data_IF_902273739956
#
_entry.id   IF_902273739956
#
_cell.length_a   1.000
_cell.length_b   1.000
_cell.length_c   1.000
_cell.angle_alpha   90.00
_cell.angle_beta   90.00
_cell.angle_gamma   90.00
#
_symmetry.space_group_name_H-M   'P 1'
#
loop_
_entity.id
_entity.type
_entity.pdbx_description
1 polymer ?
#
# COMPACT_ATOMS: atom_id res chain seq x y z
N UNK A 1 8.08 10.23 5.89
CA UNK A 1 8.98 11.90 6.41
C UNK A 1 10.54 12.28 5.72
N UNK A 2 10.04 12.62 4.46
CA UNK A 2 11.90 12.92 3.69
C UNK A 2 12.20 14.47 4.44
N UNK A 3 12.80 14.19 5.26
CA UNK A 3 13.78 15.28 5.92
C UNK A 3 14.25 16.32 5.59
N UNK A 4 15.45 15.68 4.55
CA UNK A 4 16.44 16.74 4.11
C UNK A 4 16.78 16.74 2.38
N UNK A 5 17.43 17.33 1.76
CA UNK A 5 17.44 17.17 0.04
C UNK A 5 18.28 16.46 -0.39
N UNK A 6 18.62 15.28 0.30
CA UNK A 6 19.40 14.02 0.19
C UNK A 6 19.00 12.79 0.68
N UNK A 7 17.67 12.02 0.56
CA UNK A 7 17.52 10.91 1.16
C UNK A 7 17.92 10.23 -0.50
N UNK A 8 18.94 9.74 -0.16
CA UNK A 8 19.57 9.02 -0.84
C UNK A 8 18.91 7.62 -1.07
N UNK A 9 17.79 7.46 -0.32
CA UNK A 9 16.87 6.13 -0.09
C UNK A 9 15.92 7.00 -0.33
N UNK A 10 15.29 7.82 -0.91
CA UNK A 10 13.87 8.59 -0.86
C UNK A 10 12.74 7.89 -2.05
N UNK A 11 11.64 8.30 -1.95
CA UNK A 11 11.02 7.24 -3.13
C UNK A 11 11.23 7.35 -4.41
N UNK A 12 12.78 8.09 -4.89
CA UNK A 12 12.81 7.61 -6.24
C UNK A 12 13.66 6.81 -6.29
N UNK A 13 14.50 6.42 -5.07
CA UNK A 13 15.36 4.81 -5.39
C UNK A 13 14.71 3.89 -5.24
N UNK A 14 13.52 3.87 -4.47
CA UNK A 14 12.70 2.64 -4.16
C UNK A 14 11.85 2.29 -5.80
N UNK A 15 12.11 3.20 -6.23
CA UNK A 15 11.24 3.29 -7.29
C UNK A 15 12.01 2.58 -8.71
N UNK A 16 12.95 3.30 -8.54
CA UNK A 16 14.20 2.52 -9.18
C UNK A 16 14.87 1.14 -9.06
N UNK A 17 14.57 0.81 -8.00
CA UNK A 17 14.82 -0.56 -7.01
C UNK A 17 13.71 -1.48 -8.06
N UNK A 18 12.43 -0.92 -7.44
CA UNK A 18 10.59 -1.95 -8.21
C UNK A 18 11.46 -2.17 -9.67
N UNK A 19 12.07 -1.04 -10.64
CA UNK A 19 11.85 -1.11 -11.73
C UNK A 19 13.39 -1.99 -12.32
N UNK A 20 14.12 -2.25 -11.84
CA UNK A 20 15.26 -3.05 -11.77
C UNK A 20 14.39 -4.54 -11.71
N UNK A 21 13.71 -4.28 -10.20
CA UNK A 21 13.48 -6.13 -9.82
C UNK A 21 12.46 -6.84 -10.83
N UNK A 22 11.53 -5.93 -11.56
CA UNK A 22 10.71 -6.26 -12.52
C UNK A 22 11.53 -6.29 -13.63
N UNK A 23 12.52 -5.72 -14.38
CA UNK A 23 12.46 -5.59 -15.68
C UNK A 23 13.80 -6.09 -16.18
N UNK A 24 14.93 -5.99 -14.87
CA UNK A 24 16.02 -6.60 -14.92
C UNK A 24 16.35 -8.15 -15.45
N UNK A 25 15.86 -8.76 -15.13
CA UNK A 25 15.87 -9.73 -15.54
C UNK A 25 15.74 -10.58 -16.49
N UNK A 26 14.77 -9.45 -17.52
CA UNK A 26 14.46 -9.64 -18.94
C UNK A 26 15.06 -8.59 -19.74
N UNK A 27 15.76 -7.68 -19.38
CA UNK A 27 16.25 -6.29 -19.52
C UNK A 27 17.49 -7.09 -20.68
N UNK A 28 18.02 -6.39 -21.80
CA UNK A 28 19.20 -6.86 -22.40
C UNK A 28 20.15 -6.45 -21.84
N UNK A 29 21.21 -7.74 -21.53
CA UNK A 29 22.37 -7.01 -20.36
C UNK A 29 22.47 -6.99 -18.97
N UNK A 30 20.67 -7.78 -19.01
CA UNK A 30 20.31 -7.79 -17.27
C UNK A 30 20.24 -6.33 -16.31
N UNK A 31 20.02 -6.92 -15.29
CA UNK A 31 19.62 -5.65 -14.55
C UNK A 31 20.72 -4.52 -14.31
N UNK A 32 22.19 -4.88 -14.13
CA UNK A 32 23.16 -3.81 -14.60
C UNK A 32 23.18 -3.14 -16.10
N UNK A 33 22.79 -3.36 -16.75
CA UNK A 33 22.44 -2.94 -18.04
C UNK A 33 21.41 -1.56 -17.72
N UNK A 34 20.19 -1.98 -17.65
CA UNK A 34 19.37 -1.48 -16.84
C UNK A 34 19.22 -0.07 -16.38
N UNK A 35 20.38 -0.88 -15.52
CA UNK A 35 20.40 0.15 -14.10
C UNK A 35 21.10 1.50 -14.86
N UNK A 36 22.18 1.16 -15.36
CA UNK A 36 23.59 1.72 -16.17
C UNK A 36 22.56 2.75 -17.05
N UNK A 37 21.28 2.07 -17.62
CA UNK A 37 20.68 3.39 -18.55
C UNK A 37 19.75 3.84 -18.54
N UNK A 38 19.09 3.86 -17.30
CA UNK A 38 18.65 4.55 -16.53
C UNK A 38 19.27 5.30 -15.60
N UNK A 39 20.44 5.35 -15.20
CA UNK A 39 20.71 6.31 -14.31
C UNK A 39 21.77 7.51 -15.65
N UNK A 40 22.25 6.80 -16.49
CA UNK A 40 23.31 7.58 -17.59
C UNK A 40 22.18 8.45 -18.60
N UNK A 41 21.15 8.23 -18.64
CA UNK A 41 20.32 8.96 -19.77
C UNK A 41 20.23 10.26 -19.40
N UNK A 42 20.93 10.67 -20.81
CA UNK A 42 20.99 12.21 -20.96
C UNK A 42 19.77 12.95 -22.29
N UNK A 43 19.17 11.85 -22.62
CA UNK A 43 18.39 11.98 -23.97
C UNK A 43 16.90 12.04 -23.82
N UNK A 44 16.49 11.65 -22.31
CA UNK A 44 15.08 11.49 -21.94
C UNK A 44 15.30 12.43 -20.68
N UNK A 45 13.77 12.64 -20.10
CA UNK A 45 13.36 13.32 -19.08
C UNK A 45 12.36 12.96 -17.92
N UNK A 46 12.67 12.92 -16.88
CA UNK A 46 11.26 12.40 -16.52
C UNK A 46 11.34 10.94 -16.46
N UNK A 47 10.41 10.60 -16.05
CA UNK A 47 9.27 9.64 -16.17
C UNK A 47 9.77 8.84 -17.44
N UNK A 48 9.53 9.56 -18.87
CA UNK A 48 9.91 8.72 -19.94
C UNK A 48 11.19 8.19 -20.40
N UNK A 49 11.92 8.40 -19.92
CA UNK A 49 13.07 7.42 -19.61
C UNK A 49 12.55 6.02 -19.39
N UNK A 50 11.87 6.00 -18.20
CA UNK A 50 11.52 4.79 -17.68
C UNK A 50 10.86 3.70 -19.11
N UNK A 51 9.66 4.56 -19.56
CA UNK A 51 8.60 4.06 -19.85
C UNK A 51 9.42 3.61 -21.96
N UNK A 52 10.35 4.23 -21.73
CA UNK A 52 11.04 3.98 -23.55
C UNK A 52 12.08 2.35 -22.71
N UNK A 53 12.42 2.48 -21.81
CA UNK A 53 13.41 1.36 -21.11
C UNK A 53 12.79 -0.03 -20.71
N UNK A 54 11.51 -0.04 -19.98
CA UNK A 54 10.47 -0.67 -19.97
C UNK A 54 9.38 -1.29 -20.84
N UNK A 55 9.13 -0.31 -21.57
CA UNK A 55 8.11 -0.30 -22.40
C UNK A 55 6.86 -0.36 -21.73
N UNK A 56 6.34 0.00 -20.63
CA UNK A 56 5.44 0.17 -19.85
C UNK A 56 5.54 1.68 -19.37
N UNK A 57 3.82 2.11 -20.09
CA UNK A 57 3.34 3.24 -19.79
C UNK A 57 3.22 4.17 -18.38
N UNK A 58 3.65 5.53 -18.62
CA UNK A 58 4.03 6.11 -16.63
C UNK A 58 2.71 5.77 -16.04
N UNK A 59 1.79 5.87 -16.32
CA UNK A 59 0.57 5.38 -15.35
C UNK A 59 0.50 4.19 -14.73
N UNK A 60 0.94 2.92 -15.14
CA UNK A 60 1.06 1.79 -15.45
C UNK A 60 2.26 1.49 -14.07
N UNK A 61 3.14 2.16 -14.46
CA UNK A 61 4.80 1.92 -13.60
C UNK A 61 4.44 3.19 -12.22
N UNK A 62 3.46 3.99 -12.50
CA UNK A 62 3.12 4.79 -10.79
C UNK A 62 1.98 3.83 -9.87
N UNK A 63 0.77 3.09 -10.93
CA UNK A 63 -0.03 2.56 -10.17
C UNK A 63 0.87 1.31 -9.43
N UNK A 64 1.74 0.99 -10.19
CA UNK A 64 2.54 -0.52 -9.99
C UNK A 64 3.18 -0.22 -8.68
N UNK A 65 4.14 1.02 -8.48
CA UNK A 65 4.56 1.44 -7.29
C UNK A 65 3.85 1.86 -6.24
N UNK A 66 2.82 2.67 -6.47
CA UNK A 66 1.90 2.79 -5.40
C UNK A 66 1.21 1.39 -4.74
N UNK A 67 1.17 0.75 -5.39
CA UNK A 67 0.79 -1.32 -4.89
C UNK A 67 1.95 -1.56 -4.24
N UNK A 68 3.05 -1.00 -4.84
CA UNK A 68 4.09 -1.58 -3.93
C UNK A 68 4.67 -1.19 -2.95
N UNK A 69 3.99 -0.45 -3.16
CA UNK A 69 4.46 0.82 -1.22
C UNK A 69 3.27 0.55 0.02
N UNK A 70 2.03 -0.14 -0.82
CA UNK A 70 0.38 -0.31 0.33
C UNK A 70 0.19 -1.42 0.36
N UNK A 71 0.79 -2.56 -0.77
CA UNK A 71 -0.13 -3.44 -1.10
C UNK A 71 0.83 -4.62 -1.16
N UNK A 72 2.24 -4.65 -0.96
CA UNK A 72 3.07 -5.49 -0.70
C UNK A 72 2.78 -6.63 0.29
N UNK A 73 2.75 -7.59 -0.27
CA UNK A 73 2.38 -9.09 0.80
C UNK A 73 0.78 -8.86 0.94
N UNK A 74 0.00 -8.39 0.08
CA UNK A 74 -1.27 -8.36 0.81
C UNK A 74 -2.26 -8.85 -0.55
N UNK A 75 -1.77 -7.82 -2.37
CA UNK A 75 -1.99 -7.66 -3.33
C UNK A 75 -1.25 -8.73 -4.53
N UNK A 76 0.13 -8.39 -4.38
CA UNK A 76 1.44 -8.94 -4.86
C UNK A 76 2.33 -9.49 -4.51
N UNK A 77 3.05 -10.25 -4.36
CA UNK A 77 4.11 -11.03 -3.89
C UNK A 77 5.56 -11.56 -5.32
N UNK A 78 5.22 -10.49 -5.83
CA UNK A 78 6.33 -10.64 -7.42
C UNK A 78 7.32 -9.53 -7.25
N UNK A 79 7.46 -9.22 -5.64
CA UNK A 79 8.45 -7.94 -5.45
C UNK A 79 9.20 -8.28 -4.42
N UNK A 80 10.68 -8.38 -4.44
CA UNK A 80 11.72 -8.43 -3.21
C UNK A 80 10.70 -7.23 -2.07
N UNK A 81 10.86 -7.79 -1.07
CA UNK A 81 9.76 -6.81 -0.36
C UNK A 81 10.17 -5.67 0.48
N UNK A 82 9.62 -4.40 -0.25
CA UNK A 82 10.24 -3.17 0.70
C UNK A 82 9.34 -2.72 1.15
N UNK A 83 8.46 -3.64 2.18
CA UNK A 83 7.33 -3.13 3.20
C UNK A 83 7.50 -1.75 4.27
N UNK A 84 7.64 -0.89 3.28
CA UNK A 84 8.00 0.68 3.59
C UNK A 84 7.15 0.56 4.92
N UNK A 85 6.25 -0.29 6.11
CA UNK A 85 5.57 -0.03 7.11
C UNK A 85 7.05 -1.10 7.94
N UNK A 86 7.44 -2.25 7.40
CA UNK A 86 8.53 -2.57 8.79
C UNK A 86 9.54 -1.65 8.67
N UNK A 87 10.02 -1.45 7.78
CA UNK A 87 11.02 -0.44 7.57
C UNK A 87 11.22 0.80 8.96
N UNK A 88 10.16 1.62 8.40
CA UNK A 88 9.57 2.71 9.19
C UNK A 88 8.65 2.73 10.35
N UNK A 89 8.44 1.28 11.01
CA UNK A 89 8.05 0.74 12.48
C UNK A 89 9.26 0.55 13.13
N UNK A 90 10.59 0.33 12.52
CA UNK A 90 11.89 0.55 13.68
C UNK A 90 12.14 1.91 13.75
N UNK A 91 11.64 2.76 13.32
CA UNK A 91 12.52 4.54 12.87
C UNK A 91 11.93 5.49 13.85
N UNK A 92 10.17 5.06 13.88
CA UNK A 92 9.23 6.09 14.50
C UNK A 92 8.33 5.21 15.58
N UNK A 93 7.89 6.05 16.53
CA UNK A 93 6.74 5.83 17.35
C UNK A 93 5.42 5.88 16.21
N UNK A 94 4.54 4.97 16.79
CA UNK A 94 3.41 3.99 16.52
C UNK A 94 2.48 5.19 16.10
N UNK A 95 2.55 5.60 14.99
CA UNK A 95 1.28 6.79 14.51
C UNK A 95 -0.16 6.21 13.53
N UNK A 96 0.02 4.76 13.73
CA UNK A 96 -0.99 4.09 13.18
C UNK A 96 -2.41 4.45 13.27
N UNK A 97 -3.16 3.94 12.71
CA UNK A 97 -4.56 4.11 12.91
C UNK A 97 -4.57 2.79 13.16
N UNK A 98 -4.36 1.95 15.00
CA UNK A 98 -4.35 0.52 14.80
C UNK A 98 -5.94 0.38 14.93
N UNK A 99 -6.26 -0.95 13.90
CA UNK A 99 -7.64 -1.97 13.81
C UNK A 99 -7.84 -2.23 15.42
N UNK A 100 -9.13 -1.72 15.90
CA UNK A 100 -9.69 -2.41 16.82
C UNK A 100 -9.52 -3.97 16.58
N UNK A 101 -8.79 -4.65 17.23
CA UNK A 101 -8.45 -5.96 17.58
C UNK A 101 -9.94 -6.57 18.48
N UNK A 102 -10.62 -7.80 18.31
CA UNK A 102 -11.60 -8.43 18.60
C UNK A 102 -11.58 -9.59 18.54
N UNK A 103 -12.43 -9.90 19.57
CA UNK A 103 -12.53 -12.02 19.57
C UNK A 103 -13.38 -12.02 20.23
N UNK A 104 -14.99 -12.59 19.79
CA UNK A 104 -16.24 -13.08 20.24
C UNK A 104 -16.88 -13.20 19.34
N UNK A 105 -18.03 -13.80 19.68
CA UNK A 105 -19.02 -14.66 18.37
C UNK A 105 -19.97 -13.41 17.48
N UNK A 106 -20.25 -12.24 18.52
CA UNK A 106 -20.97 -11.44 17.94
C UNK A 106 -20.04 -9.89 18.47
N UNK A 107 -19.98 -8.90 17.43
CA UNK A 107 -18.86 -7.87 18.02
C UNK A 107 -19.91 -6.43 17.62
N UNK A 108 -19.77 -5.87 18.65
CA UNK A 108 -20.58 -4.42 18.54
C UNK A 108 -19.35 -3.61 19.02
N UNK A 109 -19.15 -2.31 18.11
CA UNK A 109 -17.82 -1.44 18.03
C UNK A 109 -18.73 -0.18 18.05
N UNK A 110 -18.88 0.77 19.20
CA UNK A 110 -19.06 2.26 19.28
C UNK A 110 -17.62 2.76 18.95
N UNK A 111 -17.61 3.82 17.69
CA UNK A 111 -16.71 4.28 17.51
C UNK A 111 -16.85 5.98 16.48
N UNK A 112 -16.42 6.89 16.90
CA UNK A 112 -16.66 8.28 16.42
C UNK A 112 -15.48 8.46 15.21
N UNK A 113 -15.86 8.76 14.09
CA UNK A 113 -15.02 8.96 13.24
C UNK A 113 -14.65 10.26 13.17
N UNK A 114 -14.16 11.24 12.40
CA UNK A 114 -14.39 12.85 11.81
C UNK A 114 -14.43 12.36 9.98
N UNK A 115 -15.17 13.56 9.91
CA UNK A 115 -14.93 13.55 8.36
C UNK A 115 -13.80 13.60 7.60
N UNK A 116 -13.92 12.13 6.59
CA UNK A 116 -12.56 11.45 5.58
C UNK A 116 -11.58 10.53 6.42
N UNK A 117 -11.92 10.20 7.67
CA UNK A 117 -11.07 9.00 8.68
C UNK A 117 -11.78 8.12 8.44
N UNK A 118 -11.32 7.26 8.72
CA UNK A 118 -11.80 5.64 8.79
C UNK A 118 -11.79 4.67 9.77
N UNK A 119 -12.78 3.75 10.55
CA UNK A 119 -12.12 3.34 11.32
C UNK A 119 -11.89 1.69 10.64
N UNK A 120 -11.60 0.70 11.14
CA UNK A 120 -10.67 -0.50 11.40
C UNK A 120 -11.22 -1.49 12.64
N UNK A 121 -11.99 -2.64 11.90
CA UNK A 121 -12.03 -3.25 13.08
C UNK A 121 -11.74 -4.77 12.61
N UNK A 122 -10.67 -5.55 13.18
CA UNK A 122 -10.49 -6.71 12.81
C UNK A 122 -11.18 -7.99 13.85
N UNK A 123 -11.63 -8.61 13.01
CA UNK A 123 -12.62 -9.78 14.07
C UNK A 123 -12.57 -10.99 13.61
N UNK A 124 -11.87 -11.53 14.80
CA UNK A 124 -11.28 -12.66 15.22
C UNK A 124 -12.73 -13.99 15.93
N UNK A 125 -14.05 -14.51 14.82
CA UNK A 125 -14.39 -14.96 15.88
C UNK A 125 -14.15 -16.14 16.46
N UNK A 126 -14.79 -16.33 17.39
CA UNK A 126 -14.29 -18.20 18.12
C UNK A 126 -14.89 -19.03 17.40
N UNK A 127 -15.62 -19.09 16.70
CA UNK A 127 -17.00 -20.11 16.07
C UNK A 127 -16.85 -20.04 14.07
N UNK A 128 -17.31 -21.09 13.45
CA UNK A 128 -17.56 -20.33 12.54
C UNK A 128 -19.32 -19.90 12.04
N UNK A 129 -19.12 -18.72 11.64
CA UNK A 129 -20.46 -18.11 11.48
C UNK A 129 -21.08 -18.35 10.51
N UNK A 130 -22.37 -18.55 10.20
CA UNK A 130 -23.43 -18.23 8.99
C UNK A 130 -23.57 -16.64 8.37
N UNK A 131 -23.96 -16.80 7.27
CA UNK A 131 -23.80 -15.53 6.86
C UNK A 131 -24.17 -14.31 7.43
N UNK A 132 -23.49 -13.42 7.85
CA UNK A 132 -24.11 -12.59 8.98
C UNK A 132 -24.33 -11.10 8.28
N UNK A 133 -25.46 -10.30 8.93
CA UNK A 133 -25.64 -9.07 8.28
C UNK A 133 -25.18 -8.10 9.17
N UNK A 134 -24.35 -6.92 8.82
CA UNK A 134 -23.86 -5.59 9.42
C UNK A 134 -24.91 -5.09 9.39
N UNK A 135 -25.07 -4.26 10.61
CA UNK A 135 -25.62 -3.29 11.00
C UNK A 135 -25.77 -1.77 11.40
N UNK A 136 -25.09 -0.37 10.51
CA UNK A 136 -24.64 0.64 11.32
C UNK A 136 -26.07 1.18 11.92
N UNK A 137 -25.96 1.62 13.14
CA UNK A 137 -26.47 2.64 13.57
C UNK A 137 -25.99 3.84 14.29
N UNK A 138 -26.26 5.32 14.35
CA UNK A 138 -26.14 6.19 15.04
C UNK A 138 -26.88 5.99 16.75
N UNK A 139 -25.73 6.30 17.32
CA UNK A 139 -26.00 5.95 18.36
C UNK A 139 -27.32 6.74 19.10
N UNK A 140 -27.10 7.68 18.74
CA UNK A 140 -28.40 9.09 19.07
C UNK A 140 -30.08 8.67 18.82
N UNK A 141 -29.54 7.72 17.29
CA UNK A 141 -31.26 7.05 17.09
C UNK A 141 -31.38 7.64 15.78
N UNK A 142 -30.34 8.65 15.13
CA UNK A 142 -30.91 9.14 13.92
C UNK A 142 -30.42 8.46 12.92
N UNK A 143 -30.88 8.54 11.62
CA UNK A 143 -29.91 7.90 10.30
C UNK A 143 -28.48 8.21 10.14
N UNK A 144 -28.03 6.62 10.20
CA UNK A 144 -26.50 7.02 9.76
C UNK A 144 -26.18 8.21 8.80
N UNK A 145 -24.94 8.09 8.02
CA UNK A 145 -24.63 9.43 7.06
C UNK A 145 -24.82 8.89 5.92
N UNK A 146 -25.14 9.56 4.61
CA UNK A 146 -25.77 9.02 3.62
C UNK A 146 -24.57 8.61 2.33
N UNK A 147 -23.56 8.47 2.78
CA UNK A 147 -22.00 7.95 1.98
C UNK A 147 -21.67 7.60 2.96
N UNK A 148 -21.35 5.93 2.71
CA UNK A 148 -20.76 4.97 3.49
C UNK A 148 -20.15 4.23 2.84
N UNK A 149 -18.49 3.65 2.55
CA UNK A 149 -18.28 2.68 1.82
C UNK A 149 -17.88 1.46 2.94
N UNK A 150 -18.16 0.43 2.96
CA UNK A 150 -17.99 -0.84 3.55
C UNK A 150 -16.67 -1.73 2.46
N UNK A 151 -15.92 -2.04 3.31
CA UNK A 151 -15.13 -3.00 2.89
C UNK A 151 -14.93 -4.59 3.99
N UNK A 152 -15.28 -5.09 3.35
CA UNK A 152 -15.38 -6.62 4.13
C UNK A 152 -14.17 -7.66 3.50
N UNK A 153 -12.97 -7.73 4.21
CA UNK A 153 -11.85 -8.60 3.57
C UNK A 153 -11.59 -10.05 4.35
N UNK A 154 -11.70 -11.10 4.33
CA UNK A 154 -10.84 -12.27 4.88
C UNK A 154 -9.96 -12.38 4.78
N UNK A 155 -9.29 -12.02 6.19
CA UNK A 155 -7.20 -12.11 6.26
C UNK A 155 -7.63 -13.57 6.10
N UNK A 156 -6.57 -14.61 6.27
CA UNK A 156 -5.66 -15.63 6.01
C UNK A 156 -4.67 -15.75 7.17
#
# INVERSE_FOLDING_TARGET
>A
PCRNLRAVYGVPSIFIRMILDLYGPTYPGGEKALSRDLVGATDSRGLSNFEQRTGIGRKELLTTFAMTLWGDGIISDNLTSWNIHDVMQGWAEDGKLQPYVRMGEEETLNVSVRGGSNASLEWSPTIQHAPTSLHVRNPLGSLPPSDMVLWIQKIE
#
